data_IF_243340345363
#
_entry.id   IF_243340345363
#
_cell.length_a   1.000
_cell.length_b   1.000
_cell.length_c   1.000
_cell.angle_alpha   90.00
_cell.angle_beta   90.00
_cell.angle_gamma   90.00
#
_symmetry.space_group_name_H-M   'P 1'
#
loop_
_entity.id
_entity.type
_entity.pdbx_description
1 polymer ?
#
# COMPACT_ATOMS: atom_id res chain seq x y z
N UNK A 1 35.35 -7.73 -10.27
CA UNK A 1 34.15 -8.26 -9.52
C UNK A 1 33.26 -7.52 -8.78
N UNK A 2 32.49 -6.79 -9.22
CA UNK A 2 31.49 -5.81 -8.32
C UNK A 2 30.97 -6.80 -7.20
N UNK A 3 31.19 -6.63 -5.96
CA UNK A 3 30.20 -7.16 -4.95
C UNK A 3 28.84 -6.60 -4.94
N UNK A 4 28.09 -7.40 -5.53
CA UNK A 4 26.52 -7.22 -5.20
C UNK A 4 25.99 -7.38 -4.07
N UNK A 5 26.74 -6.59 -3.08
CA UNK A 5 26.12 -6.38 -1.78
C UNK A 5 24.38 -6.71 -1.85
N UNK A 6 24.05 -7.87 -1.60
CA UNK A 6 22.16 -8.29 -1.55
C UNK A 6 21.79 -7.18 0.04
N UNK A 7 21.06 -6.74 -0.68
CA UNK A 7 20.11 -5.01 -0.20
C UNK A 7 19.79 -6.33 0.91
N UNK A 8 19.29 -6.80 2.09
CA UNK A 8 18.57 -7.63 3.09
C UNK A 8 17.41 -6.78 2.90
N UNK A 9 16.58 -6.15 2.29
CA UNK A 9 15.36 -5.71 2.85
C UNK A 9 14.64 -5.96 3.79
N UNK A 10 14.40 -4.84 4.20
CA UNK A 10 14.26 -4.74 5.89
C UNK A 10 12.88 -4.62 5.94
N UNK A 11 11.74 -5.12 5.58
CA UNK A 11 10.16 -5.64 5.30
C UNK A 11 9.50 -5.38 6.76
N UNK A 12 8.77 -4.86 7.51
CA UNK A 12 8.10 -4.67 8.58
C UNK A 12 6.56 -4.37 8.74
N UNK A 13 5.95 -5.64 9.09
CA UNK A 13 4.30 -5.50 8.87
C UNK A 13 3.61 -4.10 10.28
N UNK A 14 3.04 -3.63 9.21
CA UNK A 14 2.32 -2.48 9.94
C UNK A 14 1.17 -1.73 9.29
N UNK A 15 0.31 -1.42 10.04
CA UNK A 15 -0.80 -0.41 9.10
C UNK A 15 -0.31 0.59 8.93
N UNK A 16 -1.19 1.38 7.52
CA UNK A 16 -0.62 2.53 6.83
C UNK A 16 -2.10 3.27 6.83
N UNK A 17 -2.14 4.64 6.21
CA UNK A 17 -3.17 5.42 5.66
C UNK A 17 -2.47 5.15 4.44
N UNK A 18 -3.62 4.90 3.40
CA UNK A 18 -4.30 4.40 2.03
C UNK A 18 -4.66 5.86 1.26
N UNK A 19 -4.17 6.87 0.66
CA UNK A 19 -4.66 7.80 0.23
C UNK A 19 -4.60 7.92 -1.55
N UNK A 20 -5.86 7.47 -2.26
CA UNK A 20 -5.91 7.99 -3.27
C UNK A 20 -6.79 8.54 -4.08
N UNK A 21 -7.02 9.71 -5.29
CA UNK A 21 -7.31 10.21 -5.59
C UNK A 21 -8.04 9.65 -7.34
N UNK A 22 -9.68 9.59 -7.86
CA UNK A 22 -10.40 9.18 -8.50
C UNK A 22 -11.46 9.67 -8.42
N UNK A 23 -11.47 10.05 -9.71
CA UNK A 23 -12.50 11.32 -10.43
C UNK A 23 -12.65 12.41 -9.61
N UNK A 24 -11.52 12.96 -9.38
CA UNK A 24 -11.69 14.56 -8.64
C UNK A 24 -12.24 14.49 -6.82
N UNK A 25 -12.19 12.92 -6.55
CA UNK A 25 -12.37 12.72 -5.17
C UNK A 25 -11.43 11.95 -4.42
N UNK A 26 -11.04 12.26 -3.47
CA UNK A 26 -10.21 11.57 -2.34
C UNK A 26 -10.78 10.72 -1.54
N UNK A 27 -9.92 9.52 -1.64
CA UNK A 27 -10.60 8.77 -0.46
C UNK A 27 -9.09 8.38 0.36
N UNK A 28 -9.74 8.33 1.45
CA UNK A 28 -8.67 8.07 2.67
C UNK A 28 -9.10 7.01 3.31
N UNK A 29 -8.36 5.80 3.27
CA UNK A 29 -8.41 4.43 4.21
C UNK A 29 -7.42 4.30 4.99
N UNK A 30 -7.78 4.62 6.53
CA UNK A 30 -6.98 4.10 7.33
C UNK A 30 -6.95 2.81 7.54
N UNK A 31 -5.62 2.58 8.56
CA UNK A 31 -5.54 1.16 9.30
C UNK A 31 -5.45 -0.21 8.39
N UNK A 32 -4.75 0.41 6.93
CA UNK A 32 -4.60 -0.36 5.74
C UNK A 32 -3.63 -1.46 6.19
N UNK A 33 -3.14 -2.76 6.41
CA UNK A 33 -2.35 -3.63 6.47
C UNK A 33 -1.24 -3.96 5.45
N UNK A 34 0.04 -3.30 5.64
CA UNK A 34 0.85 -3.64 4.57
C UNK A 34 2.11 -3.85 5.36
N UNK A 35 3.29 -4.68 4.66
CA UNK A 35 4.27 -4.88 4.65
C UNK A 35 5.19 -3.62 4.14
N UNK A 36 6.15 -2.79 4.52
CA UNK A 36 6.96 -1.73 4.72
C UNK A 36 8.12 -1.93 4.81
N UNK A 37 8.67 -1.70 3.12
CA UNK A 37 10.37 -1.83 3.49
C UNK A 37 10.72 -0.09 4.37
N UNK A 38 11.57 -0.38 5.10
CA UNK A 38 11.78 1.22 5.97
C UNK A 38 12.85 1.59 5.58
N UNK A 39 13.62 1.23 4.24
CA UNK A 39 14.77 2.06 3.91
C UNK A 39 14.27 2.23 2.27
N UNK A 40 13.26 2.45 1.86
CA UNK A 40 12.78 2.81 0.61
C UNK A 40 11.39 3.58 0.89
N UNK A 41 10.38 3.39 1.74
CA UNK A 41 9.30 3.60 2.35
C UNK A 41 8.38 2.84 1.06
N UNK A 42 8.94 1.53 0.56
CA UNK A 42 7.60 0.69 -0.36
C UNK A 42 7.24 -0.14 0.48
N UNK A 43 5.82 0.01 0.07
CA UNK A 43 4.69 -0.33 0.65
C UNK A 43 3.84 -1.79 -0.09
N UNK A 44 3.97 -2.88 0.10
CA UNK A 44 3.88 -4.30 -0.08
C UNK A 44 2.03 -4.43 0.56
N UNK A 45 1.28 -4.80 -0.46
CA UNK A 45 -0.19 -5.38 0.45
C UNK A 45 -0.65 -6.33 -0.22
N UNK A 46 -1.29 -7.38 0.82
CA UNK A 46 -1.84 -8.44 0.39
C UNK A 46 -3.08 -8.68 -1.26
N UNK A 47 -3.67 -9.55 -2.00
CA UNK A 47 -4.42 -9.68 -2.89
C UNK A 47 -5.65 -9.04 -1.72
N UNK A 48 -5.51 -10.11 -0.77
CA UNK A 48 -6.94 -9.66 -0.10
C UNK A 48 -7.02 -8.48 0.09
N UNK A 49 -6.01 -7.57 0.60
CA UNK A 49 -6.09 -6.16 1.14
C UNK A 49 -6.18 -5.49 -0.30
N UNK A 50 -5.88 -5.68 -1.90
CA UNK A 50 -5.86 -4.63 -2.71
C UNK A 50 -7.57 -4.32 -2.94
N UNK A 51 -8.04 -6.17 -2.96
CA UNK A 51 -9.48 -6.24 -3.47
C UNK A 51 -10.22 -5.20 -2.94
N UNK A 52 -10.44 -4.97 -1.23
CA UNK A 52 -10.74 -4.23 0.03
C UNK A 52 -10.69 -3.18 -0.09
N UNK A 53 -9.25 -2.40 -1.32
CA UNK A 53 -9.06 -1.21 -1.19
C UNK A 53 -9.61 -1.22 -2.43
N UNK A 54 -9.84 -1.44 -3.65
CA UNK A 54 -10.81 -1.81 -4.56
C UNK A 54 -12.20 -1.60 -4.72
N UNK A 55 -12.87 -2.42 -3.66
CA UNK A 55 -14.18 -2.19 -3.44
C UNK A 55 -14.34 -0.67 -2.45
N UNK A 56 -13.65 -0.33 -1.58
CA UNK A 56 -13.59 0.88 -1.08
C UNK A 56 -13.70 2.19 -1.95
N UNK A 57 -12.55 2.00 -2.89
CA UNK A 57 -12.79 3.24 -4.02
C UNK A 57 -14.08 2.99 -5.46
N UNK A 58 -14.51 1.59 -5.51
CA UNK A 58 -15.91 1.40 -6.37
C UNK A 58 -16.90 1.70 -5.73
N UNK A 59 -17.21 0.88 -4.76
CA UNK A 59 -18.74 0.67 -4.25
C UNK A 59 -18.65 2.80 -3.86
N UNK A 60 -17.66 3.03 -3.08
CA UNK A 60 -17.68 4.56 -2.70
C UNK A 60 -17.91 5.49 -4.14
N UNK A 61 -17.37 5.01 -5.14
CA UNK A 61 -17.95 5.74 -6.51
C UNK A 61 -19.51 5.53 -7.19
N UNK A 62 -20.64 4.72 -6.50
CA UNK A 62 -21.68 5.27 -7.01
C UNK A 62 -21.86 6.55 -6.70
N UNK A 63 -22.24 7.53 -7.85
CA UNK A 63 -22.85 8.47 -7.66
C UNK A 63 -22.73 9.16 -9.18
#
# INVERSE_FOLDING_TARGET
MSDHKGVRETLVEMSVTYSIEVNGRFVIIEDVPARVNVETGERFFSPETVECLQQAVWEGCQL
#
